data_IF_055199040686
#
_entry.id   IF_055199040686
#
_cell.length_a   1.000
_cell.length_b   1.000
_cell.length_c   1.000
_cell.angle_alpha   90.00
_cell.angle_beta   90.00
_cell.angle_gamma   90.00
#
_symmetry.space_group_name_H-M   'P 1'
#
loop_
_entity.id
_entity.type
_entity.pdbx_description
1 polymer ?
#
# COMPACT_ATOMS: atom_id res chain seq x y z
N UNK A 1 5.18 -2.05 32.88
CA UNK A 1 5.76 -1.29 31.54
C UNK A 1 6.07 -1.94 30.35
N UNK A 2 5.15 -1.84 29.94
CA UNK A 2 5.04 -2.75 28.38
C UNK A 2 4.26 -2.09 27.60
N UNK A 3 5.05 -0.86 27.11
CA UNK A 3 4.48 -0.41 25.46
C UNK A 3 4.61 -1.32 24.69
N UNK A 4 4.44 -2.48 24.05
CA UNK A 4 4.67 -3.52 23.31
C UNK A 4 4.01 -2.50 22.02
N UNK A 5 5.08 -2.18 21.23
CA UNK A 5 5.18 -1.22 20.23
C UNK A 5 3.63 -2.24 19.42
N UNK A 6 2.27 -1.74 19.32
CA UNK A 6 1.42 -2.59 18.40
C UNK A 6 2.11 -2.26 17.50
N UNK A 7 2.54 -3.48 16.16
CA UNK A 7 2.80 -3.21 15.27
C UNK A 7 1.93 -2.22 14.29
N UNK A 8 2.24 -0.88 13.97
CA UNK A 8 2.13 0.12 13.20
C UNK A 8 1.14 -0.98 11.81
N UNK A 9 -0.04 -1.02 11.95
CA UNK A 9 -0.92 -1.89 10.31
C UNK A 9 -0.12 -1.78 9.52
N UNK A 10 1.03 -0.18 8.94
CA UNK A 10 1.18 0.12 7.88
C UNK A 10 2.53 -1.08 7.57
N UNK A 11 2.98 -1.45 8.98
CA UNK A 11 4.15 -2.12 9.13
C UNK A 11 3.66 -3.82 8.18
N UNK A 12 2.45 -4.20 8.93
CA UNK A 12 1.94 -5.46 8.72
C UNK A 12 1.28 -5.51 7.45
N UNK A 13 1.04 -4.82 6.20
CA UNK A 13 0.57 -4.60 4.99
C UNK A 13 1.52 -4.61 5.02
N UNK A 14 2.75 -3.70 4.85
CA UNK A 14 4.19 -3.35 4.07
C UNK A 14 4.49 -5.04 3.83
N UNK A 15 4.50 -5.45 5.07
CA UNK A 15 5.01 -6.79 4.96
C UNK A 15 4.52 -8.44 4.28
N UNK A 16 3.10 -7.95 4.09
CA UNK A 16 2.38 -8.74 3.38
C UNK A 16 3.33 -9.34 1.49
N UNK A 17 3.42 -10.56 1.77
CA UNK A 17 3.77 -11.24 0.09
C UNK A 17 2.28 -10.83 -0.93
N UNK A 18 1.34 -10.85 -0.75
CA UNK A 18 0.14 -10.43 -1.20
C UNK A 18 0.27 -9.12 -1.73
N UNK A 19 -0.04 -8.63 -3.10
CA UNK A 19 -0.32 -7.21 -3.49
C UNK A 19 -1.28 -6.51 -2.59
N UNK A 20 -1.73 -5.83 -1.68
CA UNK A 20 -2.45 -4.96 -1.58
C UNK A 20 -2.85 -3.56 -1.94
N UNK A 21 -3.39 -3.47 -2.37
CA UNK A 21 -4.42 -1.89 -3.53
C UNK A 21 -5.34 -1.58 -2.76
N UNK A 22 -5.30 -0.15 -2.05
CA UNK A 22 -6.26 0.64 -2.06
C UNK A 22 -6.68 1.99 -3.13
N UNK A 23 -8.08 1.84 -3.03
CA UNK A 23 -8.42 2.88 -4.29
C UNK A 23 -9.78 3.25 -3.79
N UNK A 24 -10.15 4.50 -4.18
CA UNK A 24 -11.02 5.14 -4.15
C UNK A 24 -12.34 4.63 -5.06
N UNK A 25 -13.71 5.79 -5.49
CA UNK A 25 -14.49 5.43 -6.33
C UNK A 25 -14.20 6.15 -7.91
N UNK A 26 -13.49 6.95 -7.81
CA UNK A 26 -12.59 7.37 -9.14
C UNK A 26 -11.53 6.53 -9.68
N UNK A 27 -11.10 5.23 -8.67
CA UNK A 27 -10.10 4.56 -9.10
C UNK A 27 -8.80 4.70 -9.06
N UNK A 28 -8.87 5.94 -8.05
CA UNK A 28 -7.69 6.53 -7.75
C UNK A 28 -6.51 5.69 -6.70
N UNK A 29 -5.50 5.43 -6.60
CA UNK A 29 -4.97 4.56 -5.86
C UNK A 29 -4.69 5.50 -4.36
N UNK A 30 -5.27 4.91 -2.85
CA UNK A 30 -4.67 5.66 -1.84
C UNK A 30 -3.89 5.17 -1.37
N UNK A 31 -3.84 4.11 -1.27
CA UNK A 31 -2.97 2.57 -0.82
C UNK A 31 -1.75 1.98 -1.71
N UNK A 32 -0.41 1.58 -1.79
CA UNK A 32 -0.02 0.59 -2.57
C UNK A 32 1.15 -0.14 -1.17
N UNK A 33 1.00 -1.47 -0.87
CA UNK A 33 2.18 -2.22 -0.43
C UNK A 33 3.63 -2.38 -1.18
N UNK A 34 4.86 -2.18 -0.69
CA UNK A 34 6.14 -3.22 -1.55
C UNK A 34 5.13 -4.34 -2.51
N UNK A 35 4.77 -5.29 -2.31
CA UNK A 35 4.35 -6.26 -3.22
C UNK A 35 3.47 -5.69 -4.73
N UNK A 36 2.28 -4.55 -3.87
CA UNK A 36 1.68 -4.12 -5.14
C UNK A 36 2.48 -3.18 -6.04
N UNK A 37 3.30 -2.73 -5.51
CA UNK A 37 4.20 -1.09 -6.07
C UNK A 37 5.32 -2.36 -7.04
N UNK A 38 6.17 -3.30 -6.61
CA UNK A 38 6.48 -4.61 -7.61
C UNK A 38 6.00 -4.81 -8.70
N UNK A 39 4.97 -5.06 -8.09
CA UNK A 39 3.67 -5.77 -9.34
C UNK A 39 3.53 -5.09 -10.75
N UNK A 40 3.39 -3.43 -10.50
CA UNK A 40 2.83 -2.76 -10.93
C UNK A 40 3.91 -2.21 -11.58
N UNK A 41 5.52 -2.02 -11.47
CA UNK A 41 6.75 -1.64 -11.86
C UNK A 41 6.54 -0.11 -11.76
N UNK A 42 5.42 0.50 -11.11
CA UNK A 42 5.31 1.83 -10.27
C UNK A 42 6.09 1.82 -9.55
N UNK A 43 6.76 2.98 -8.87
CA UNK A 43 6.61 3.82 -7.03
C UNK A 43 5.33 4.28 -7.12
N UNK A 44 5.56 4.04 -5.47
CA UNK A 44 3.89 4.65 -5.43
C UNK A 44 3.61 6.09 -5.46
N UNK A 45 5.25 6.86 -5.71
CA UNK A 45 4.90 8.00 -5.61
C UNK A 45 4.33 8.63 -7.18
N UNK A 46 4.42 7.08 -8.19
CA UNK A 46 3.79 7.74 -9.61
C UNK A 46 2.33 7.07 -9.62
N UNK A 47 2.31 5.77 -8.35
CA UNK A 47 0.57 5.36 -8.48
C UNK A 47 -0.38 6.13 -7.86
N UNK A 48 0.30 7.13 -6.45
CA UNK A 48 -1.05 7.44 -5.45
C UNK A 48 -1.35 9.07 -6.36
N UNK A 49 -2.46 8.85 -6.26
CA UNK A 49 -3.52 9.77 -6.86
C UNK A 49 -3.93 9.49 -8.49
N UNK A 50 -3.25 8.44 -9.57
CA UNK A 50 -3.48 8.59 -10.53
C UNK A 50 -4.58 7.80 -11.08
N UNK A 51 -5.56 7.45 -11.46
CA UNK A 51 -6.90 6.91 -11.82
C UNK A 51 -6.07 5.70 -12.77
N UNK A 52 -6.12 4.64 -12.35
CA UNK A 52 -6.17 3.00 -12.62
C UNK A 52 -6.68 3.09 -14.11
N UNK A 53 -5.75 2.71 -15.14
CA UNK A 53 -6.25 2.91 -16.57
C UNK A 53 -7.11 1.33 -16.77
#
# INVERSE_FOLDING_TARGET
MASGIQPDAGQILNSLINSVLVVDDALAIHYANPAAQQLLAQSSRKLFGTPLP
#
